data_IF_393102366957
#
_entry.id   IF_393102366957
#
_cell.length_a   1.000
_cell.length_b   1.000
_cell.length_c   1.000
_cell.angle_alpha   90.00
_cell.angle_beta   90.00
_cell.angle_gamma   90.00
#
_symmetry.space_group_name_H-M   'P 1'
#
loop_
_entity.id
_entity.type
_entity.pdbx_description
1 polymer ?
#
# COMPACT_ATOMS: atom_id res chain seq x y z
N UNK A 1 9.88 10.27 -3.61
CA UNK A 1 9.89 9.79 -2.63
C UNK A 1 9.35 8.12 -2.69
N UNK A 2 10.35 7.13 -2.01
CA UNK A 2 10.04 5.59 -2.00
C UNK A 2 10.04 4.94 -0.99
N UNK A 3 10.24 3.61 -0.88
CA UNK A 3 9.89 3.29 0.60
C UNK A 3 10.80 3.38 1.63
N UNK A 4 12.07 3.58 1.26
CA UNK A 4 13.32 3.99 2.11
C UNK A 4 12.88 5.42 2.54
N UNK A 5 12.04 6.40 1.97
CA UNK A 5 11.76 7.99 2.58
C UNK A 5 11.03 7.57 3.51
N UNK A 6 10.00 6.82 3.21
CA UNK A 6 8.61 6.48 4.12
C UNK A 6 9.06 5.95 5.79
N UNK A 7 10.02 4.62 5.17
CA UNK A 7 10.83 4.36 6.81
C UNK A 7 11.59 5.44 7.53
N UNK A 8 12.08 6.29 7.00
CA UNK A 8 12.96 7.50 7.25
C UNK A 8 11.76 8.54 8.20
N UNK A 9 11.07 8.97 7.09
CA UNK A 9 10.09 9.85 8.19
C UNK A 9 9.15 9.01 9.38
N UNK A 10 8.89 8.19 9.04
CA UNK A 10 7.68 7.65 10.13
C UNK A 10 8.87 6.86 11.28
N UNK A 11 9.95 6.92 11.61
CA UNK A 11 11.07 6.76 12.35
C UNK A 11 11.76 7.97 12.87
N UNK A 12 11.08 8.87 12.28
CA UNK A 12 11.76 10.22 13.11
C UNK A 12 10.55 11.18 12.96
N UNK A 13 9.41 10.59 13.14
CA UNK A 13 8.45 12.16 12.99
C UNK A 13 7.98 11.86 14.07
N UNK A 14 8.15 11.63 14.87
CA UNK A 14 7.72 11.88 16.58
C UNK A 14 7.81 13.03 17.46
N UNK A 15 9.12 13.62 17.28
CA UNK A 15 9.34 15.04 17.68
C UNK A 15 8.11 15.85 17.10
N UNK A 16 7.55 16.00 15.81
CA UNK A 16 7.00 16.42 14.93
C UNK A 16 4.64 16.39 15.33
N UNK A 17 4.93 15.67 15.94
CA UNK A 17 3.47 15.07 15.87
C UNK A 17 2.96 14.95 17.50
N UNK A 18 1.44 15.57 17.72
CA UNK A 18 0.98 15.78 18.81
C UNK A 18 0.08 14.13 18.84
N UNK A 19 -0.19 14.40 20.77
CA UNK A 19 -0.43 12.98 20.78
C UNK A 19 -1.29 11.90 20.75
N UNK A 20 -2.13 12.83 19.69
CA UNK A 20 -3.48 12.82 19.28
C UNK A 20 -3.50 12.22 17.69
N UNK A 21 -2.38 12.85 17.07
CA UNK A 21 -1.96 13.05 15.25
C UNK A 21 -1.87 11.25 15.36
N UNK A 22 -2.51 10.30 14.26
CA UNK A 22 -2.02 9.57 13.58
C UNK A 22 -1.50 9.24 12.60
N UNK A 23 -0.22 8.89 12.69
CA UNK A 23 1.01 8.87 11.15
C UNK A 23 0.89 7.17 10.53
N UNK A 24 0.25 7.22 9.26
CA UNK A 24 0.35 6.06 8.84
C UNK A 24 1.50 6.01 7.77
N UNK A 25 2.53 5.49 7.80
CA UNK A 25 3.52 4.64 6.37
C UNK A 25 3.10 4.12 6.00
N UNK A 26 2.59 4.36 4.91
CA UNK A 26 2.23 3.32 3.88
C UNK A 26 3.22 2.57 2.55
N UNK A 27 3.53 1.30 2.64
CA UNK A 27 4.99 1.04 1.61
C UNK A 27 3.71 -0.06 0.66
N UNK A 28 4.37 0.18 -0.40
CA UNK A 28 3.95 -1.07 -1.70
C UNK A 28 4.04 -2.41 -0.93
N UNK A 29 3.75 -3.33 -1.59
CA UNK A 29 3.55 -4.97 -1.30
C UNK A 29 4.42 -5.08 -2.40
N UNK A 30 5.53 -4.48 -2.75
CA UNK A 30 6.41 -5.15 -4.13
C UNK A 30 8.22 -5.56 -3.28
N UNK A 31 9.21 -5.86 -3.46
CA UNK A 31 10.32 -5.69 -3.09
C UNK A 31 10.95 -5.06 -2.44
N UNK A 32 10.95 -4.07 -2.86
CA UNK A 32 11.63 -2.71 -1.53
C UNK A 32 10.34 -1.99 -0.80
N UNK A 33 9.46 -2.13 -1.02
CA UNK A 33 8.20 -2.33 0.10
C UNK A 33 8.63 -3.34 1.53
N UNK A 34 8.64 -4.61 0.71
CA UNK A 34 8.57 -5.34 1.78
C UNK A 34 10.12 -5.28 2.63
N UNK A 35 10.65 -5.18 1.64
CA UNK A 35 12.39 -5.00 2.57
C UNK A 35 12.29 -4.11 3.76
N UNK A 36 11.77 -2.71 3.14
CA UNK A 36 11.75 -1.46 3.84
C UNK A 36 10.64 -1.47 5.31
N UNK A 37 10.00 -2.72 5.04
CA UNK A 37 8.91 -2.51 6.06
C UNK A 37 9.67 -3.64 7.09
N UNK A 38 9.85 -4.73 6.66
CA UNK A 38 10.54 -5.47 6.79
C UNK A 38 11.51 -5.15 8.44
N UNK A 39 12.57 -4.14 7.88
CA UNK A 39 13.83 -3.74 8.10
C UNK A 39 13.60 -2.38 9.58
N UNK A 40 12.29 -2.20 9.29
CA UNK A 40 11.97 -0.97 10.82
C UNK A 40 12.61 -2.02 11.74
N UNK A 41 13.16 -0.79 12.58
CA UNK A 41 14.08 -1.28 13.90
C UNK A 41 13.05 -1.99 14.99
N UNK A 42 13.30 -2.95 15.34
CA UNK A 42 12.80 -3.93 16.70
C UNK A 42 12.77 -2.70 17.84
N UNK A 43 13.60 -2.04 18.33
CA UNK A 43 13.49 -1.34 19.36
C UNK A 43 12.94 0.24 18.89
N UNK A 44 12.12 0.41 18.02
CA UNK A 44 11.14 1.48 18.02
C UNK A 44 10.50 1.17 17.29
N UNK A 45 9.89 -0.07 16.62
CA UNK A 45 8.67 -0.35 16.08
C UNK A 45 8.30 -1.96 16.82
N UNK A 46 6.74 -2.26 16.98
CA UNK A 46 6.43 -3.77 17.26
C UNK A 46 5.09 -4.31 16.29
N UNK A 47 5.56 -5.68 15.67
CA UNK A 47 4.59 -5.91 15.31
C UNK A 47 3.41 -5.88 15.93
N UNK A 48 2.11 -5.55 15.22
CA UNK A 48 0.95 -5.16 15.33
C UNK A 48 0.12 -6.12 14.86
N UNK A 49 0.08 -6.21 13.38
CA UNK A 49 -1.03 -7.69 12.67
C UNK A 49 0.68 -8.51 11.61
N UNK A 50 0.56 -9.74 11.89
CA UNK A 50 1.97 -10.54 11.07
C UNK A 50 2.02 -9.97 9.50
N UNK A 51 2.83 -9.65 9.30
CA UNK A 51 3.38 -8.99 7.87
C UNK A 51 2.52 -8.13 7.44
N UNK A 52 1.77 -7.22 7.85
CA UNK A 52 0.96 -6.46 7.52
C UNK A 52 1.01 -4.95 8.23
N UNK A 53 0.91 -4.79 9.40
CA UNK A 53 0.77 -3.62 10.01
C UNK A 53 2.31 -3.84 11.41
N UNK A 54 3.04 -2.58 11.64
CA UNK A 54 3.78 -2.16 12.60
C UNK A 54 3.54 -0.87 13.45
N UNK A 55 3.36 -1.04 14.72
CA UNK A 55 3.54 0.08 15.45
C UNK A 55 4.70 0.58 15.88
N UNK A 56 4.21 2.06 15.96
CA UNK A 56 5.76 2.43 16.86
C UNK A 56 5.55 2.02 18.15
N UNK A 57 6.41 1.79 19.28
CA UNK A 57 6.19 1.79 20.58
C UNK A 57 5.67 2.49 21.49
N UNK A 58 5.95 4.05 21.23
CA UNK A 58 5.56 4.93 22.45
C UNK A 58 4.53 6.40 21.21
N UNK A 59 3.64 6.20 20.55
CA UNK A 59 3.08 7.12 19.84
C UNK A 59 2.22 6.31 18.65
N UNK A 60 1.24 6.98 18.33
CA UNK A 60 0.48 6.58 17.77
C UNK A 60 0.82 6.57 16.10
N UNK A 61 2.16 6.34 15.88
CA UNK A 61 2.77 5.89 14.41
C UNK A 61 2.67 4.93 13.78
N UNK A 62 2.17 4.50 12.77
CA UNK A 62 2.14 2.89 12.17
C UNK A 62 3.25 2.91 10.74
N UNK A 63 3.43 1.91 10.68
CA UNK A 63 3.36 1.05 9.31
C UNK A 63 2.71 0.18 8.52
N UNK A 64 1.93 0.36 7.65
CA UNK A 64 1.50 -0.53 6.86
C UNK A 64 1.53 -1.00 5.24
N UNK A 65 1.84 -2.26 4.97
CA UNK A 65 2.12 -2.58 4.07
C UNK A 65 0.72 -2.81 3.04
N UNK A 66 1.05 -2.61 2.24
CA UNK A 66 -0.65 -2.51 1.66
C UNK A 66 -1.02 -4.08 1.72
N UNK A 67 -2.13 -3.95 1.90
CA UNK A 67 -2.83 -4.90 1.93
C UNK A 67 -3.32 -6.11 0.67
N UNK A 68 -2.94 -6.87 -0.13
CA UNK A 68 -2.86 -7.39 -1.03
C UNK A 68 -4.75 -8.29 -0.62
N UNK A 69 -5.69 -7.75 -2.19
CA UNK A 69 -7.00 -8.00 -2.45
C UNK A 69 -6.73 -9.65 -2.54
N UNK A 70 -7.94 -10.38 -2.18
CA UNK A 70 -7.86 -11.84 -2.58
C UNK A 70 -7.76 -12.37 -3.74
N UNK A 71 -8.45 -11.40 -5.00
CA UNK A 71 -8.29 -11.97 -6.45
C UNK A 71 -6.89 -11.27 -6.89
N UNK A 72 -6.52 -11.04 -6.22
CA UNK A 72 -4.61 -10.04 -6.36
C UNK A 72 -3.43 -11.04 -5.57
N UNK A 73 -4.08 -12.13 -4.93
CA UNK A 73 -3.10 -12.99 -4.17
C UNK A 73 -1.81 -13.45 -5.31
N UNK A 74 -2.12 -13.30 -7.43
CA UNK A 74 -1.12 -14.00 -7.59
C UNK A 74 0.23 -12.97 -7.83
N UNK A 75 -0.03 -11.90 -6.66
CA UNK A 75 1.10 -10.78 -6.37
C UNK A 75 2.28 -11.21 -5.29
N UNK A 76 1.36 -12.21 -4.55
CA UNK A 76 2.24 -13.16 -3.64
C UNK A 76 3.16 -13.95 -3.49
N UNK A 77 4.54 -13.98 -4.43
CA UNK A 77 5.38 -14.71 -4.44
C UNK A 77 6.00 -15.01 -2.97
N UNK A 78 6.13 -16.56 -2.83
CA UNK A 78 7.82 -16.70 -1.81
C UNK A 78 8.98 -16.15 -1.95
N UNK A 79 8.95 -15.90 -3.43
CA UNK A 79 10.57 -15.14 -3.36
C UNK A 79 9.78 -13.98 -3.42
N UNK A 80 10.13 -12.56 -2.35
CA UNK A 80 9.99 -11.40 -2.11
C UNK A 80 10.56 -10.41 -3.82
N UNK A 81 11.25 -10.95 -4.26
CA UNK A 81 11.73 -10.65 -5.39
C UNK A 81 11.03 -10.36 -7.09
N UNK A 82 9.73 -11.52 -6.74
CA UNK A 82 8.94 -11.31 -7.39
C UNK A 82 7.34 -10.91 -6.98
N UNK A 83 7.40 -10.14 -5.88
CA UNK A 83 6.76 -9.18 -5.63
C UNK A 83 6.58 -8.11 -6.04
N UNK A 84 5.54 -7.78 -7.09
CA UNK A 84 4.98 -6.64 -7.79
C UNK A 84 3.85 -5.45 -7.57
N UNK A 85 3.21 -6.00 -6.33
CA UNK A 85 2.20 -5.14 -5.54
C UNK A 85 2.04 -3.60 -5.30
N UNK A 86 1.92 -2.76 -5.95
CA UNK A 86 1.60 -1.34 -5.65
C UNK A 86 0.24 -1.06 -5.76
N UNK A 87 0.33 0.59 -5.06
CA UNK A 87 -1.00 0.88 -4.95
C UNK A 87 -2.21 0.90 -6.61
N UNK A 88 -1.21 1.27 -7.52
CA UNK A 88 -1.99 1.22 -8.58
C UNK A 88 -2.85 -0.11 -8.84
N UNK A 89 -2.15 -1.00 -8.69
CA UNK A 89 -3.06 -2.36 -8.67
C UNK A 89 -4.63 -2.59 -8.20
N UNK A 90 -4.69 -1.48 -7.50
CA UNK A 90 -6.40 -1.24 -6.47
C UNK A 90 -7.12 -0.90 -7.73
N UNK A 91 -6.71 -0.39 -8.96
CA UNK A 91 -7.67 0.20 -10.30
C UNK A 91 -7.86 -1.25 -11.09
N UNK A 92 -7.85 -1.93 -10.51
CA UNK A 92 -8.21 -3.58 -11.35
C UNK A 92 -7.38 -3.97 -12.86
N UNK A 93 -6.84 -5.11 -12.78
CA UNK A 93 -5.87 -5.81 -13.87
C UNK A 93 -6.64 -4.80 -14.96
N UNK A 94 -7.79 -4.58 -16.05
CA UNK A 94 -8.34 -4.32 -17.04
C UNK A 94 -8.21 -3.18 -17.38
N UNK A 95 -8.71 -2.06 -15.95
CA UNK A 95 -8.46 -0.52 -16.10
C UNK A 95 -6.73 -0.28 -16.21
N UNK A 96 -5.74 -1.05 -15.54
CA UNK A 96 -4.29 -1.00 -15.60
C UNK A 96 -3.63 -1.22 -17.04
N UNK A 97 -3.97 -2.55 -17.66
CA UNK A 97 -4.48 -2.38 -19.24
C UNK A 97 -5.01 -1.19 -19.95
N UNK A 98 -5.68 -1.29 -20.10
CA UNK A 98 -6.44 -0.22 -20.86
C UNK A 98 -5.84 1.23 -20.71
N UNK A 99 -5.53 1.55 -19.39
CA UNK A 99 -5.02 3.27 -19.25
C UNK A 99 -3.58 2.71 -20.04
N UNK A 100 -2.84 1.61 -20.15
CA UNK A 100 -1.37 1.40 -20.78
C UNK A 100 -1.15 1.93 -19.96
N UNK A 101 -1.00 1.83 -18.25
CA UNK A 101 -0.05 2.11 -17.26
C UNK A 101 0.50 1.01 -17.10
N UNK A 102 0.13 -0.44 -17.04
CA UNK A 102 0.74 -1.84 -17.02
C UNK A 102 1.40 -2.66 -18.20
N UNK A 103 2.46 -3.63 -17.88
CA UNK A 103 3.03 -4.24 -18.68
C UNK A 103 2.92 -5.89 -18.11
N UNK A 104 2.94 -6.49 -19.08
CA UNK A 104 2.80 -8.35 -18.70
C UNK A 104 4.41 -8.18 -18.37
N UNK A 105 4.53 -9.48 -17.07
CA UNK A 105 5.59 -9.97 -16.76
C UNK A 105 5.42 -11.46 -17.59
N UNK A 106 6.97 -12.28 -16.99
CA UNK A 106 6.77 -13.93 -17.70
C UNK A 106 6.10 -14.64 -16.28
N UNK A 107 6.13 -14.13 -15.78
CA UNK A 107 4.73 -14.76 -14.94
C UNK A 107 3.26 -14.49 -15.35
N UNK A 108 2.56 -15.68 -15.71
CA UNK A 108 1.40 -15.78 -15.60
C UNK A 108 0.10 -14.67 -15.18
N UNK A 109 -0.74 -13.81 -15.33
CA UNK A 109 -1.37 -12.67 -14.36
C UNK A 109 -1.06 -11.62 -13.68
N UNK A 110 0.40 -11.85 -13.95
CA UNK A 110 0.73 -10.63 -12.83
C UNK A 110 1.98 -9.39 -13.60
N UNK A 111 1.46 -8.20 -13.27
CA UNK A 111 1.41 -6.93 -14.22
C UNK A 111 2.68 -6.09 -13.67
N UNK A 112 3.54 -5.45 -14.32
CA UNK A 112 4.05 -4.51 -13.63
C UNK A 112 3.37 -3.04 -13.95
N UNK A 113 3.70 -2.28 -12.78
CA UNK A 113 3.52 -0.68 -13.79
C UNK A 113 5.01 -0.12 -13.99
N UNK A 114 4.71 0.52 -15.33
CA UNK A 114 5.40 1.38 -15.65
C UNK A 114 5.65 2.66 -15.37
N UNK A 115 6.30 2.41 -14.44
CA UNK A 115 7.00 3.85 -13.86
C UNK A 115 7.51 4.80 -14.83
N UNK A 116 7.62 5.29 -16.18
CA UNK A 116 7.00 6.31 -16.95
C UNK A 116 5.71 6.77 -17.21
N UNK A 117 5.25 6.04 -16.87
CA UNK A 117 3.62 6.38 -16.79
C UNK A 117 2.67 6.56 -15.52
N UNK A 118 3.34 6.33 -14.54
CA UNK A 118 2.04 6.89 -13.41
C UNK A 118 2.23 8.14 -13.06
N UNK A 119 2.73 9.07 -13.62
CA UNK A 119 2.55 10.43 -13.81
C UNK A 119 1.26 11.11 -14.73
N UNK A 120 1.16 9.97 -15.43
CA UNK A 120 0.13 9.91 -16.69
C UNK A 120 -1.20 9.44 -15.73
N UNK A 121 -0.97 8.51 -15.61
CA UNK A 121 -2.16 7.64 -14.96
C UNK A 121 -2.62 8.48 -13.58
N UNK A 122 -1.50 8.84 -12.71
CA UNK A 122 -2.31 9.62 -11.82
C UNK A 122 -3.23 10.91 -12.29
N UNK A 123 -3.15 11.43 -13.32
CA UNK A 123 -3.56 12.70 -14.14
C UNK A 123 -5.29 11.96 -14.21
N UNK A 124 -4.86 10.85 -14.92
CA UNK A 124 -6.15 9.83 -15.52
C UNK A 124 -7.16 9.64 -14.55
N UNK A 125 -6.91 9.22 -13.36
CA UNK A 125 -7.10 8.60 -11.73
C UNK A 125 -8.23 9.61 -11.03
N UNK A 126 -7.83 10.69 -11.49
CA UNK A 126 -8.85 12.25 -11.23
C UNK A 126 -10.06 12.45 -11.65
N UNK A 127 -10.01 12.03 -12.62
CA UNK A 127 -11.07 12.08 -13.88
C UNK A 127 -12.21 10.89 -13.75
N UNK A 128 -11.59 9.85 -13.04
CA UNK A 128 -12.56 8.69 -12.66
C UNK A 128 -13.56 9.09 -11.76
N UNK A 129 -14.96 8.86 -12.07
CA UNK A 129 -16.39 8.96 -11.53
C UNK A 129 -16.87 7.92 -11.11
N UNK A 130 -16.62 6.18 -11.99
CA UNK A 130 -16.91 5.34 -11.46
C UNK A 130 -16.24 4.33 -10.40
N UNK A 131 -17.56 4.47 -9.08
CA UNK A 131 -16.92 3.73 -8.31
C UNK A 131 -16.49 2.50 -8.08
N UNK A 132 -16.86 1.73 -8.94
CA UNK A 132 -16.28 0.30 -8.97
C UNK A 132 -15.20 0.39 -9.28
N UNK A 133 -14.81 0.85 -10.18
CA UNK A 133 -12.86 0.83 -10.17
C UNK A 133 -12.04 1.27 -9.05
N UNK A 134 -12.48 1.71 -7.80
CA UNK A 134 -12.27 2.00 -6.55
C UNK A 134 -12.53 0.49 -5.72
N UNK A 135 -12.82 -0.51 -5.86
CA UNK A 135 -13.66 -1.67 -5.07
C UNK A 135 -12.71 -2.13 -4.24
N UNK A 136 -11.19 -2.07 -4.93
CA UNK A 136 -10.31 -2.44 -4.41
C UNK A 136 -9.82 -2.26 -3.44
N UNK A 137 -9.84 -0.97 -3.29
CA UNK A 137 -9.33 0.22 -2.22
C UNK A 137 -10.04 -0.22 -0.78
N UNK A 138 -10.91 -1.01 -1.20
CA UNK A 138 -11.72 -0.69 0.61
C UNK A 138 -10.65 -2.05 1.66
N UNK A 139 -9.71 -3.25 1.04
CA UNK A 139 -8.87 -3.38 1.98
C UNK A 139 -8.33 -2.62 2.62
N UNK A 140 -7.77 -1.83 2.05
CA UNK A 140 -7.05 -0.64 2.46
C UNK A 140 -6.99 0.17 3.19
N UNK A 141 -8.96 1.05 3.13
CA UNK A 141 -9.81 1.55 3.81
C UNK A 141 -9.99 0.78 4.87
N UNK A 142 -10.27 -0.14 4.90
CA UNK A 142 -10.82 -1.10 6.28
C UNK A 142 -9.23 -1.22 6.94
N UNK A 143 -8.49 -1.82 6.37
CA UNK A 143 -6.75 -1.39 7.39
C UNK A 143 -6.60 -0.10 8.23
N UNK A 144 -6.54 1.06 7.53
CA UNK A 144 -6.93 2.23 8.05
C UNK A 144 -7.66 2.53 8.75
N UNK A 145 -9.09 2.04 8.58
CA UNK A 145 -10.38 1.80 9.80
C UNK A 145 -9.31 1.47 11.22
N UNK A 146 -9.28 0.04 11.32
CA UNK A 146 -8.88 -0.81 12.36
C UNK A 146 -7.05 -0.26 12.36
N UNK A 147 -6.50 0.74 11.99
CA UNK A 147 -5.76 1.72 12.86
C UNK A 147 -6.23 2.88 13.42
N UNK A 148 -7.24 3.44 13.06
CA UNK A 148 -7.69 4.67 13.51
C UNK A 148 -8.80 4.59 14.06
N UNK A 149 -9.62 3.28 14.47
CA UNK A 149 -10.41 2.66 15.32
C UNK A 149 -11.89 3.76 14.78
N UNK A 150 -11.89 3.90 13.50
CA UNK A 150 -13.06 4.66 13.01
C UNK A 150 -13.94 3.64 12.42
N UNK A 151 -15.37 3.75 12.15
CA UNK A 151 -15.95 2.82 11.44
C UNK A 151 -16.48 3.12 10.86
N UNK A 152 -16.38 3.07 9.11
CA UNK A 152 -17.05 3.83 8.01
C UNK A 152 -17.64 2.60 6.97
N UNK A 153 -18.68 2.57 6.81
CA UNK A 153 -19.09 1.57 6.02
C UNK A 153 -19.06 1.97 4.36
N UNK A 154 -18.05 1.27 3.52
CA UNK A 154 -18.16 1.31 2.29
C UNK A 154 -18.65 0.52 1.74
N UNK A 155 -19.96 1.40 0.95
CA UNK A 155 -21.01 0.96 -0.16
C UNK A 155 -20.58 0.90 -1.79
N UNK A 156 -20.57 0.14 -2.41
CA UNK A 156 -20.63 0.56 -3.80
C UNK A 156 -21.71 0.73 -4.70
N UNK A 157 -22.72 0.87 -3.93
CA UNK A 157 -24.02 1.54 -4.33
C UNK A 157 -24.02 2.71 -5.42
#
# INVERSE_FOLDING_TARGET
>A
GGASEVAKSISNCKPLIEEDDIVIGIFDHDSKGLQEFRGLKESVFIKNKKDTVQKHRDSNIYALLLPVPGEMDVYLKKDQSFNFFEVEHYFGHQFLIDSGVAEKTDIPDVYKIKESKKAGFSKLVRGVHDRKVFMYFIDLFDAIDEITQIDIEYSAD
#
